data_IF_497654110974
#
_entry.id   IF_497654110974
#
_cell.length_a   1.000
_cell.length_b   1.000
_cell.length_c   1.000
_cell.angle_alpha   90.00
_cell.angle_beta   90.00
_cell.angle_gamma   90.00
#
_symmetry.space_group_name_H-M   'P 1'
#
loop_
_entity.id
_entity.type
_entity.pdbx_description
1 polymer ?
#
# COMPACT_ATOMS: atom_id res chain seq x y z
N UNK A 1 -11.03 -10.38 -20.94
CA UNK A 1 -10.80 -9.21 -21.12
C UNK A 1 -11.96 -8.36 -20.85
N UNK A 2 -11.63 -7.20 -21.29
CA UNK A 2 -12.37 -5.91 -20.57
C UNK A 2 -13.48 -5.66 -22.24
N UNK A 3 -14.89 -5.80 -22.04
CA UNK A 3 -15.38 -5.63 -23.23
C UNK A 3 -15.14 -4.28 -23.82
N UNK A 4 -14.83 -3.46 -23.31
CA UNK A 4 -14.40 -2.37 -23.62
C UNK A 4 -12.97 -1.76 -24.30
N UNK A 5 -12.31 -2.92 -23.94
CA UNK A 5 -10.85 -3.12 -24.20
C UNK A 5 -9.44 -2.11 -22.93
N UNK A 6 -8.41 -1.80 -23.34
CA UNK A 6 -7.96 -0.91 -22.90
C UNK A 6 -6.96 0.12 -23.23
N UNK A 7 -6.97 0.95 -22.43
CA UNK A 7 -6.51 2.32 -22.28
C UNK A 7 -5.12 2.61 -21.96
N UNK A 8 -4.04 3.03 -22.85
CA UNK A 8 -2.80 3.27 -22.49
C UNK A 8 -2.54 4.75 -21.71
N UNK A 9 -1.80 4.92 -21.03
CA UNK A 9 -1.70 6.18 -20.90
C UNK A 9 0.03 6.31 -20.16
N UNK A 10 0.27 7.42 -20.61
CA UNK A 10 1.61 8.03 -20.33
C UNK A 10 1.88 9.30 -19.47
N UNK A 11 1.73 8.94 -18.13
CA UNK A 11 1.97 10.18 -17.51
C UNK A 11 3.27 11.26 -17.52
N UNK A 12 4.27 10.39 -17.58
CA UNK A 12 5.38 11.49 -17.81
C UNK A 12 6.08 12.11 -16.72
N UNK A 13 6.33 13.60 -16.66
CA UNK A 13 5.93 14.77 -15.67
C UNK A 13 4.98 14.84 -14.95
N UNK A 14 3.98 14.35 -15.37
CA UNK A 14 2.84 14.26 -14.23
C UNK A 14 2.55 13.04 -13.04
N UNK A 15 3.35 12.03 -13.35
CA UNK A 15 3.69 10.81 -12.91
C UNK A 15 4.45 11.11 -10.95
N UNK A 16 4.16 10.08 -9.99
CA UNK A 16 4.92 10.68 -8.61
C UNK A 16 6.22 9.71 -8.77
N UNK A 17 6.55 8.91 -9.77
CA UNK A 17 7.62 8.63 -10.14
C UNK A 17 9.02 9.61 -10.65
N UNK A 18 8.52 10.87 -10.68
CA UNK A 18 9.55 11.41 -12.00
C UNK A 18 10.84 11.62 -10.81
N UNK A 19 10.72 11.77 -9.87
CA UNK A 19 11.83 11.82 -8.51
C UNK A 19 12.15 10.42 -8.06
N UNK A 20 11.49 9.43 -8.04
CA UNK A 20 12.01 8.15 -7.62
C UNK A 20 13.21 7.71 -8.15
N UNK A 21 14.72 6.95 -7.61
CA UNK A 21 15.84 6.38 -8.02
C UNK A 21 15.54 5.23 -8.56
N UNK A 22 14.64 4.58 -8.33
CA UNK A 22 14.29 2.74 -8.78
C UNK A 22 14.27 2.44 -10.53
N UNK A 23 14.38 3.95 -11.38
CA UNK A 23 14.23 3.15 -12.41
C UNK A 23 15.35 2.07 -13.03
N UNK A 24 15.00 0.85 -13.54
CA UNK A 24 15.86 -0.12 -13.84
C UNK A 24 15.69 -1.05 -13.00
N UNK A 25 15.08 -1.04 -11.83
CA UNK A 25 14.91 -2.24 -10.53
C UNK A 25 13.33 -1.92 -9.91
N UNK A 26 12.62 -1.61 -10.85
CA UNK A 26 10.99 -1.81 -10.43
C UNK A 26 10.49 -3.01 -10.62
N UNK A 27 10.21 -3.71 -9.63
CA UNK A 27 9.76 -4.95 -9.71
C UNK A 27 8.21 -5.03 -9.43
N UNK A 28 7.78 -5.70 -10.87
CA UNK A 28 6.08 -5.88 -11.12
C UNK A 28 5.55 -7.12 -10.37
N UNK A 29 4.28 -7.20 -11.19
CA UNK A 29 3.88 -8.64 -10.26
C UNK A 29 4.61 -10.13 -11.25
N UNK A 30 4.84 -10.03 -12.26
CA UNK A 30 5.41 -11.27 -12.58
C UNK A 30 7.24 -11.38 -12.71
N UNK A 31 7.62 -12.36 -12.79
CA UNK A 31 9.28 -12.37 -12.55
C UNK A 31 10.23 -11.67 -13.67
N UNK A 32 9.63 -11.06 -14.72
CA UNK A 32 10.18 -10.13 -15.93
C UNK A 32 9.98 -9.26 -15.61
N UNK A 33 11.25 -8.37 -14.10
CA UNK A 33 11.32 -6.79 -13.81
C UNK A 33 11.53 -5.97 -15.34
N UNK A 34 11.76 -6.26 -16.94
CA UNK A 34 11.94 -5.85 -18.03
C UNK A 34 10.79 -4.94 -18.27
N UNK A 35 9.85 -5.59 -18.49
CA UNK A 35 8.52 -5.00 -18.64
C UNK A 35 8.02 -3.65 -18.24
N UNK A 36 7.84 -4.21 -16.60
CA UNK A 36 7.87 -2.47 -15.57
C UNK A 36 8.84 -1.38 -15.92
N UNK A 37 10.23 -1.76 -15.90
CA UNK A 37 11.16 -1.04 -15.91
C UNK A 37 11.02 -0.46 -17.38
N UNK A 38 10.63 -1.37 -18.29
CA UNK A 38 10.20 -0.37 -20.02
C UNK A 38 9.68 0.76 -19.87
N UNK A 39 8.30 0.79 -19.15
CA UNK A 39 7.19 1.40 -18.98
C UNK A 39 7.65 2.55 -18.49
N UNK A 40 8.76 2.29 -17.04
CA UNK A 40 8.81 3.11 -16.05
C UNK A 40 10.15 3.70 -15.69
N UNK A 41 10.61 4.11 -17.29
CA UNK A 41 12.04 4.65 -17.72
C UNK A 41 12.05 5.56 -18.31
N UNK A 42 13.34 6.59 -18.20
CA UNK A 42 13.70 7.69 -19.45
C UNK A 42 12.75 8.58 -19.48
N UNK A 43 11.87 8.87 -18.64
CA UNK A 43 10.82 10.28 -18.33
C UNK A 43 9.60 9.47 -18.70
N UNK A 44 9.32 8.14 -19.08
CA UNK A 44 8.13 7.82 -19.40
C UNK A 44 7.63 6.92 -18.10
N UNK A 45 6.22 6.81 -17.82
CA UNK A 45 5.65 6.43 -17.13
C UNK A 45 4.25 5.76 -17.01
N UNK A 46 4.58 4.44 -17.53
CA UNK A 46 3.15 4.55 -18.19
C UNK A 46 1.98 3.01 -17.97
N UNK A 47 1.20 3.12 -17.72
CA UNK A 47 -0.09 2.39 -17.31
C UNK A 47 -1.04 1.86 -18.36
N UNK A 48 -1.37 0.41 -18.15
CA UNK A 48 -2.96 -0.24 -19.05
C UNK A 48 -3.71 -0.19 -18.43
N UNK A 49 -5.00 0.23 -18.88
CA UNK A 49 -5.75 0.22 -17.71
C UNK A 49 -7.36 0.04 -18.63
N UNK A 50 -8.16 -0.78 -18.04
CA UNK A 50 -9.38 -1.35 -18.00
C UNK A 50 -10.35 -0.18 -19.25
N UNK A 51 -10.33 -0.44 -20.20
CA UNK A 51 -11.64 0.91 -21.08
C UNK A 51 -12.77 1.26 -20.28
N UNK A 52 -13.40 -0.22 -19.61
CA UNK A 52 -14.55 -0.25 -18.82
C UNK A 52 -13.93 1.27 -17.38
N UNK A 53 -13.47 1.35 -16.84
CA UNK A 53 -13.02 2.41 -16.02
C UNK A 53 -12.71 4.04 -16.51
N UNK A 54 -11.94 3.65 -17.72
CA UNK A 54 -11.92 5.18 -18.57
C UNK A 54 -13.17 5.68 -19.25
N UNK A 55 -13.98 4.89 -19.50
CA UNK A 55 -15.34 5.41 -20.36
C UNK A 55 -16.11 5.15 -19.95
N UNK A 56 -16.23 5.11 -18.30
CA UNK A 56 -17.60 5.10 -17.41
C UNK A 56 -17.66 6.58 -17.52
N UNK A 57 -18.88 6.95 -16.99
CA UNK A 57 -19.03 8.65 -16.01
C UNK A 57 -19.13 8.96 -15.00
N UNK A 58 -18.84 8.00 -14.39
CA UNK A 58 -18.60 7.63 -12.57
C UNK A 58 -18.07 6.50 -12.61
N UNK A 59 -17.21 6.69 -11.18
CA UNK A 59 -16.34 5.29 -10.61
C UNK A 59 -17.46 5.30 -9.27
N UNK A 60 -17.77 4.40 -9.03
CA UNK A 60 -18.03 3.60 -7.76
C UNK A 60 -16.89 2.39 -7.55
N UNK A 61 -16.03 3.02 -6.10
CA UNK A 61 -15.54 2.00 -5.51
C UNK A 61 -15.90 1.77 -4.09
N UNK A 62 -16.39 0.15 -4.27
CA UNK A 62 -16.43 -0.73 -2.98
C UNK A 62 -15.97 -1.43 -2.20
N UNK A 63 -14.42 -0.78 -1.82
CA UNK A 63 -13.18 -1.48 -0.99
C UNK A 63 -13.35 -1.78 0.27
N UNK A 64 -13.28 -3.33 1.13
CA UNK A 64 -12.85 -3.64 2.11
C UNK A 64 -12.16 -2.75 2.60
N UNK A 65 -12.59 -2.86 4.31
CA UNK A 65 -11.82 -1.82 5.22
C UNK A 65 -10.97 -3.38 6.06
N UNK A 66 -9.05 -2.68 5.19
CA UNK A 66 -8.41 -3.73 6.36
C UNK A 66 -6.78 -2.92 6.28
N UNK A 67 -6.14 -3.70 6.96
CA UNK A 67 -4.72 -3.38 7.00
C UNK A 67 -4.52 -3.87 5.49
N UNK A 68 -2.53 -3.41 5.18
CA UNK A 68 -2.19 -3.75 3.79
C UNK A 68 -1.18 -3.90 4.50
N UNK A 69 -0.11 -5.09 4.34
CA UNK A 69 1.17 -5.25 4.08
C UNK A 69 2.38 -4.05 3.41
N UNK A 70 2.27 -4.11 2.01
CA UNK A 70 2.94 -2.85 1.20
C UNK A 70 2.51 -1.08 1.70
N UNK A 71 1.31 -1.01 1.64
CA UNK A 71 0.54 0.14 1.70
C UNK A 71 -0.26 0.77 3.07
N UNK A 72 -0.02 0.11 4.02
CA UNK A 72 -0.64 0.43 5.32
C UNK A 72 -1.81 -0.20 5.68
N UNK A 73 -2.68 0.61 4.58
CA UNK A 73 -4.23 0.63 4.77
C UNK A 73 -4.64 -0.10 2.98
N UNK A 74 -5.80 -0.57 3.18
CA UNK A 74 -6.61 -0.71 1.80
C UNK A 74 -7.41 0.49 1.91
N UNK A 75 -8.91 0.40 1.85
CA UNK A 75 -9.66 1.67 1.25
C UNK A 75 -9.72 1.74 -0.51
N UNK A 76 -10.44 3.32 -0.88
CA UNK A 76 -10.27 3.68 -2.31
C UNK A 76 -9.23 3.52 -2.72
N UNK A 77 -7.97 4.48 -2.50
CA UNK A 77 -6.93 4.82 -3.22
C UNK A 77 -6.20 3.57 -4.20
N UNK A 78 -6.04 2.57 -2.66
CA UNK A 78 -5.20 1.24 -3.42
C UNK A 78 -6.54 0.54 -4.14
N UNK A 79 -7.64 0.34 -4.12
CA UNK A 79 -8.52 -0.21 -4.41
C UNK A 79 -8.23 -0.20 -6.53
N UNK A 80 -7.80 0.63 -6.84
CA UNK A 80 -7.58 1.02 -8.12
C UNK A 80 -6.29 0.70 -9.10
N UNK A 81 -5.56 -0.25 -8.02
CA UNK A 81 -4.88 -1.57 -8.65
C UNK A 81 -5.62 -2.67 -9.24
N UNK A 82 -6.88 -2.68 -8.92
CA UNK A 82 -8.00 -3.66 -9.73
C UNK A 82 -7.87 -3.15 -11.29
N UNK A 83 -8.01 -1.73 -11.86
CA UNK A 83 -8.36 -1.44 -12.95
C UNK A 83 -7.75 -1.87 -13.99
N UNK A 84 -6.65 -1.99 -13.46
CA UNK A 84 -5.45 -2.57 -14.64
C UNK A 84 -4.99 -3.29 -15.36
N UNK A 85 -5.14 -3.42 -16.66
CA UNK A 85 -5.36 -4.65 -17.66
C UNK A 85 -3.94 -5.41 -18.19
N UNK A 86 -2.64 -5.03 -17.06
CA UNK A 86 -1.67 -5.95 -17.52
C UNK A 86 -0.82 -5.70 -16.02
N UNK A 87 -0.82 -6.83 -15.07
CA UNK A 87 0.13 -6.13 -14.07
C UNK A 87 1.48 -5.80 -13.94
N UNK A 88 2.13 -6.20 -14.99
CA UNK A 88 3.25 -5.97 -15.79
C UNK A 88 4.03 -4.63 -15.51
N UNK A 89 2.92 -4.07 -15.61
CA UNK A 89 2.90 -2.36 -15.78
C UNK A 89 3.10 -1.67 -14.71
N UNK A 90 2.64 -2.20 -13.71
CA UNK A 90 2.48 -1.86 -12.08
C UNK A 90 3.80 -2.13 -11.36
N UNK A 91 4.83 -0.92 -10.91
CA UNK A 91 5.63 -1.15 -9.60
C UNK A 91 5.06 -1.09 -8.39
N UNK A 92 5.56 -1.98 -7.83
CA UNK A 92 4.86 -2.67 -6.82
C UNK A 92 6.13 -2.62 -5.30
N UNK A 93 7.45 -2.58 -5.95
CA UNK A 93 8.40 -2.21 -4.90
C UNK A 93 9.80 -2.19 -5.87
N UNK A 94 10.77 -1.51 -5.61
CA UNK A 94 12.20 -1.06 -6.46
C UNK A 94 13.67 -2.55 -4.97
N UNK A 95 13.78 -3.46 -6.46
CA UNK A 95 14.70 -4.26 -6.01
C UNK A 95 15.94 -3.50 -4.77
N UNK A 96 16.40 -4.19 -3.55
CA UNK A 96 17.70 -3.86 -2.99
C UNK A 96 17.26 -3.28 -1.96
N UNK A 97 17.79 -2.55 -0.45
CA UNK A 97 17.43 -2.58 0.35
C UNK A 97 17.91 -0.97 0.04
N UNK A 98 17.08 0.34 1.54
CA UNK A 98 16.95 1.83 1.31
C UNK A 98 18.67 2.05 1.14
N UNK A 99 19.72 1.18 1.73
CA UNK A 99 21.37 1.60 1.73
C UNK A 99 21.66 1.87 0.12
N UNK A 100 20.92 1.00 -0.58
CA UNK A 100 21.41 0.34 -2.25
C UNK A 100 20.01 1.63 -3.25
N UNK A 101 19.18 1.75 -2.66
CA UNK A 101 17.91 3.06 -3.30
C UNK A 101 16.69 2.01 -3.47
N UNK A 102 17.13 0.79 -2.91
CA UNK A 102 15.74 0.55 -3.43
C UNK A 102 15.07 0.09 -1.56
N UNK A 103 13.36 -0.62 -2.06
CA UNK A 103 12.88 -0.54 -0.88
C UNK A 103 11.73 -2.26 -0.66
N UNK A 104 12.75 -2.89 -0.91
CA UNK A 104 12.37 -4.20 -1.09
C UNK A 104 12.09 -5.06 0.48
N UNK A 105 13.22 -4.48 1.59
CA UNK A 105 13.12 -4.85 2.86
C UNK A 105 14.07 -3.52 3.16
N UNK A 106 13.74 -3.52 5.14
CA UNK A 106 14.89 -3.10 5.65
C UNK A 106 15.86 -3.59 5.51
N UNK A 107 17.25 -2.73 5.96
CA UNK A 107 18.81 -3.37 5.37
C UNK A 107 18.59 -4.02 6.64
N UNK A 108 19.20 -5.39 5.86
CA UNK A 108 19.53 -6.95 6.40
C UNK A 108 20.80 -6.73 7.22
N UNK A 109 20.95 -6.48 8.64
CA UNK A 109 21.83 -6.81 9.42
C UNK A 109 22.77 -7.75 9.05
N UNK A 110 24.34 -7.56 9.59
CA UNK A 110 25.43 -8.48 8.77
C UNK A 110 25.05 -9.56 9.01
N UNK A 111 24.40 -9.98 9.74
CA UNK A 111 23.83 -11.58 9.40
C UNK A 111 23.08 -11.97 7.89
N UNK A 112 22.24 -11.82 7.95
CA UNK A 112 21.36 -11.52 6.75
C UNK A 112 22.01 -11.22 5.12
N UNK A 113 22.92 -10.61 5.29
CA UNK A 113 24.10 -10.43 3.92
C UNK A 113 24.77 -12.53 3.55
N UNK A 114 25.21 -12.19 4.91
CA UNK A 114 25.95 -13.61 4.71
C UNK A 114 25.41 -14.57 4.53
N UNK A 115 23.44 -14.79 4.87
CA UNK A 115 23.00 -15.72 4.34
C UNK A 115 22.42 -15.79 2.89
N UNK A 116 22.27 -14.26 2.29
CA UNK A 116 21.82 -14.52 0.64
C UNK A 116 23.11 -14.56 0.19
N UNK A 117 24.34 -14.42 0.46
CA UNK A 117 25.45 -14.83 -0.37
C UNK A 117 25.44 -16.05 -0.59
N UNK A 118 25.21 -16.99 0.59
CA UNK A 118 25.61 -18.74 0.55
C UNK A 118 24.48 -18.68 0.23
N UNK A 119 22.75 -18.37 0.11
CA UNK A 119 21.89 -18.97 -0.73
C UNK A 119 21.70 -18.96 -2.20
N UNK A 120 22.18 -17.51 -2.79
CA UNK A 120 22.50 -17.26 -4.13
C UNK A 120 23.67 -18.09 -4.36
N UNK A 121 24.77 -18.74 -4.37
CA UNK A 121 26.01 -19.51 -4.36
C UNK A 121 25.54 -21.10 -4.10
N UNK A 122 24.07 -21.47 -3.11
CA UNK A 122 23.92 -22.59 -3.54
C UNK A 122 23.02 -22.90 -4.55
N UNK A 123 22.15 -21.47 -5.25
CA UNK A 123 21.17 -21.66 -6.15
C UNK A 123 22.21 -21.76 -7.47
N UNK A 124 23.17 -21.07 -7.61
CA UNK A 124 23.75 -21.22 -8.54
C UNK A 124 24.92 -22.67 -8.86
N UNK A 125 25.12 -23.21 -7.90
CA UNK A 125 25.39 -24.20 -7.63
C UNK A 125 24.48 -25.36 -8.37
N UNK A 126 23.05 -25.46 -7.80
CA UNK A 126 22.03 -26.27 -8.38
C UNK A 126 21.69 -26.28 -9.68
N UNK A 127 22.23 -25.36 -10.24
CA UNK A 127 21.23 -24.97 -11.85
C UNK A 127 22.71 -25.95 -12.51
N UNK A 128 23.82 -26.26 -11.93
CA UNK A 128 25.40 -26.74 -12.14
C UNK A 128 25.03 -28.11 -12.43
N UNK A 129 24.57 -28.86 -11.98
CA UNK A 129 24.27 -30.35 -11.78
C UNK A 129 22.89 -31.01 -11.15
N UNK A 130 22.28 -31.35 -12.34
CA UNK A 130 21.22 -31.58 -12.29
C UNK A 130 20.41 -33.16 -11.75
N UNK A 131 21.79 -33.11 -11.46
CA UNK A 131 20.98 -35.08 -10.97
C UNK A 131 21.18 -35.18 -9.77
N UNK A 132 21.33 -34.35 -8.80
CA UNK A 132 20.96 -34.21 -7.44
C UNK A 132 20.01 -33.69 -6.90
N UNK A 133 18.96 -33.66 -7.75
CA UNK A 133 17.63 -33.04 -7.70
C UNK A 133 17.13 -32.92 -6.45
N UNK A 134 16.51 -34.28 -6.33
CA UNK A 134 15.72 -35.35 -5.13
C UNK A 134 16.20 -34.81 -4.05
N UNK A 135 17.64 -35.16 -3.49
CA UNK A 135 18.22 -35.02 -2.43
C UNK A 135 18.00 -34.05 -1.84
N UNK A 136 18.69 -33.06 -2.39
CA UNK A 136 18.98 -31.05 -2.11
C UNK A 136 17.92 -30.42 -1.84
N UNK A 137 16.70 -30.82 -2.47
CA UNK A 137 15.72 -30.39 -2.84
C UNK A 137 14.72 -30.73 -1.72
N UNK A 138 14.67 -32.25 -0.83
CA UNK A 138 14.44 -32.28 0.51
C UNK A 138 15.47 -31.89 1.55
N UNK A 139 16.28 -31.70 1.22
CA UNK A 139 17.59 -31.21 2.50
C UNK A 139 16.96 -29.41 2.67
N UNK A 140 17.13 -28.98 1.48
CA UNK A 140 16.61 -27.37 1.11
C UNK A 140 14.82 -26.90 1.67
N UNK A 141 13.99 -28.17 1.63
CA UNK A 141 12.62 -28.18 2.64
C UNK A 141 13.16 -27.95 3.78
N UNK A 142 13.55 -29.27 4.38
CA UNK A 142 14.00 -29.03 6.04
C UNK A 142 15.19 -28.04 6.28
N UNK A 143 15.55 -27.58 6.08
CA UNK A 143 16.84 -26.80 5.95
C UNK A 143 16.08 -25.42 5.41
N UNK A 144 15.37 -25.06 4.95
CA UNK A 144 14.95 -24.27 3.25
C UNK A 144 13.21 -22.89 4.78
N UNK A 145 13.11 -23.60 5.40
CA UNK A 145 11.67 -23.78 5.94
C UNK A 145 11.82 -22.11 6.93
N UNK A 146 12.84 -21.83 7.81
CA UNK A 146 13.71 -20.57 8.54
C UNK A 146 14.09 -20.05 7.59
N UNK A 147 14.93 -20.22 6.57
CA UNK A 147 15.72 -19.39 5.44
C UNK A 147 14.60 -18.67 4.65
N UNK A 148 13.68 -19.56 3.76
CA UNK A 148 12.76 -18.99 2.76
C UNK A 148 11.45 -18.70 3.41
N UNK A 149 11.31 -18.54 4.32
CA UNK A 149 10.29 -18.04 5.65
C UNK A 149 9.29 -17.34 4.78
N UNK A 150 7.78 -17.80 5.37
CA UNK A 150 6.35 -17.39 4.72
C UNK A 150 6.36 -15.97 4.74
N UNK A 151 6.61 -15.35 3.51
CA UNK A 151 5.80 -14.17 3.23
C UNK A 151 5.59 -13.40 4.24
N UNK A 152 4.16 -14.19 4.92
CA UNK A 152 3.43 -14.15 5.75
C UNK A 152 4.10 -13.49 7.49
N UNK A 153 5.60 -14.14 7.92
CA UNK A 153 6.05 -13.83 8.84
C UNK A 153 7.66 -12.76 8.80
N UNK A 154 7.79 -12.91 7.59
CA UNK A 154 8.96 -12.17 7.17
C UNK A 154 9.12 -11.03 6.22
N UNK A 155 9.47 -9.72 6.48
CA UNK A 155 9.49 -8.41 5.51
C UNK A 155 10.76 -8.75 4.57
N UNK A 156 9.36 -8.87 3.23
CA UNK A 156 10.33 -9.01 2.47
C UNK A 156 9.14 -8.18 0.97
N UNK A 157 9.83 -7.78 -0.51
CA UNK A 157 8.92 -7.70 -1.55
C UNK A 157 8.23 -6.29 -1.18
N UNK A 158 8.45 -5.90 -0.40
CA UNK A 158 8.37 -4.11 0.06
C UNK A 158 7.27 -4.50 1.21
N UNK A 159 7.01 -5.23 1.70
CA UNK A 159 5.88 -5.48 2.66
C UNK A 159 5.77 -4.61 4.45
N UNK A 160 6.58 -3.42 4.18
CA UNK A 160 6.92 -2.68 5.04
C UNK A 160 6.50 -1.18 5.01
N UNK A 161 6.61 -0.41 6.09
CA UNK A 161 6.30 1.48 6.11
C UNK A 161 7.19 2.30 5.46
N UNK A 162 8.81 1.42 5.09
CA UNK A 162 9.83 2.19 4.10
C UNK A 162 9.25 1.71 2.68
N UNK A 163 8.56 1.53 2.01
CA UNK A 163 8.05 1.25 0.84
C UNK A 163 7.83 2.38 0.13
N UNK A 164 9.01 3.13 -0.80
CA UNK A 164 8.35 4.32 -1.49
C UNK A 164 8.11 4.17 -2.71
N UNK A 165 7.93 2.80 -3.13
CA UNK A 165 7.38 2.44 -4.77
C UNK A 165 5.86 2.58 -5.18
N UNK A 166 5.11 1.52 -3.91
CA UNK A 166 3.70 1.39 -3.98
C UNK A 166 2.63 2.54 -3.83
N UNK A 167 3.20 3.59 -2.93
CA UNK A 167 1.83 4.49 -2.72
C UNK A 167 1.72 5.38 -4.00
N UNK A 168 2.95 5.61 -4.63
CA UNK A 168 3.20 6.86 -6.30
C UNK A 168 2.20 5.77 -7.38
N UNK A 169 2.62 4.66 -7.53
CA UNK A 169 1.91 3.75 -8.49
C UNK A 169 0.59 3.92 -8.35
N UNK A 170 0.14 3.55 -6.80
CA UNK A 170 -1.45 4.10 -6.56
C UNK A 170 -2.38 5.33 -6.67
N UNK A 171 -1.12 6.37 -6.40
CA UNK A 171 -1.70 8.03 -7.09
C UNK A 171 -1.94 7.22 -8.49
N UNK A 172 -0.76 7.63 -9.05
CA UNK A 172 -0.90 7.81 -10.31
C UNK A 172 -2.24 7.11 -11.35
N UNK A 173 -2.41 5.70 -11.01
CA UNK A 173 -3.53 4.87 -11.02
C UNK A 173 -4.59 6.15 -11.12
N UNK A 174 -4.83 6.87 -9.27
CA UNK A 174 -5.97 7.56 -9.27
C UNK A 174 -6.15 8.86 -10.23
N UNK A 175 -5.22 9.50 -10.42
CA UNK A 175 -5.14 10.43 -11.61
C UNK A 175 -5.24 10.03 -13.00
N UNK A 176 -4.90 8.64 -13.24
CA UNK A 176 -5.31 8.12 -14.69
C UNK A 176 -6.74 8.22 -14.43
N UNK A 177 -7.41 8.05 -13.67
CA UNK A 177 -9.28 7.34 -13.37
C UNK A 177 -9.76 8.71 -13.16
N UNK A 178 -9.13 9.61 -12.85
CA UNK A 178 -9.99 10.83 -12.51
C UNK A 178 -9.64 11.60 -13.92
N UNK A 179 -8.78 11.71 -14.34
CA UNK A 179 -8.57 12.38 -15.52
C UNK A 179 -8.40 11.95 -16.58
N UNK A 180 -7.78 10.59 -16.92
CA UNK A 180 -7.88 10.08 -18.38
C UNK A 180 -9.17 9.70 -19.10
N UNK A 181 -8.80 10.22 -20.61
CA UNK A 181 -9.97 9.93 -21.62
C UNK A 181 -9.90 8.95 -22.76
N UNK A 182 -10.68 8.43 -23.45
CA UNK A 182 -10.68 6.91 -24.25
C UNK A 182 -9.66 7.64 -25.19
N UNK A 183 -9.10 8.22 -25.66
CA UNK A 183 -7.89 8.65 -26.36
C UNK A 183 -6.66 8.45 -25.65
N UNK A 184 -6.41 8.48 -24.47
CA UNK A 184 -4.90 8.12 -23.69
C UNK A 184 -4.90 9.80 -23.11
N UNK A 185 -5.45 10.22 -23.36
CA UNK A 185 -4.79 11.82 -22.94
C UNK A 185 -5.64 12.24 -21.60
N UNK A 186 -4.91 13.44 -21.54
CA UNK A 186 -5.41 13.80 -19.52
C UNK A 186 -6.35 15.21 -20.00
N UNK A 187 -7.34 15.22 -19.48
CA UNK A 187 -8.52 16.21 -18.83
C UNK A 187 -7.80 17.27 -18.31
N UNK A 188 -7.63 18.27 -18.41
CA UNK A 188 -7.75 19.85 -17.80
C UNK A 188 -7.31 19.43 -16.17
N UNK A 189 -6.13 19.54 -15.17
CA UNK A 189 -6.22 19.05 -13.82
C UNK A 189 -7.19 20.31 -12.92
N UNK A 190 -8.68 20.33 -13.08
CA UNK A 190 -9.16 21.06 -12.53
C UNK A 190 -10.74 20.40 -11.57
N UNK A 191 -10.90 20.32 -10.52
CA UNK A 191 -11.92 19.99 -10.10
C UNK A 191 -13.17 19.95 -10.53
N UNK A 192 -13.43 20.56 -11.75
CA UNK A 192 -15.17 20.21 -12.74
C UNK A 192 -14.87 19.52 -14.15
N UNK A 193 -13.38 19.14 -13.94
CA UNK A 193 -13.02 18.19 -15.13
C UNK A 193 -12.95 16.94 -15.06
N UNK A 194 -12.52 16.35 -13.88
CA UNK A 194 -12.32 15.36 -13.11
C UNK A 194 -13.93 14.56 -13.35
N UNK A 195 -13.76 13.18 -13.55
CA UNK A 195 -14.50 11.99 -12.90
C UNK A 195 -15.10 11.94 -11.68
N UNK A 196 -16.15 11.82 -11.46
CA UNK A 196 -16.89 11.48 -10.28
C UNK A 196 -16.54 10.63 -9.52
N UNK A 197 -16.57 10.45 -8.62
CA UNK A 197 -15.87 8.90 -7.93
C UNK A 197 -16.73 8.88 -6.73
N UNK A 198 -17.69 8.06 -6.27
CA UNK A 198 -17.98 7.56 -4.80
C UNK A 198 -17.38 6.77 -4.50
N UNK A 199 -17.54 6.53 -3.03
CA UNK A 199 -16.34 5.29 -2.57
C UNK A 199 -17.48 5.22 -1.09
N UNK A 200 -17.91 3.80 -1.14
CA UNK A 200 -18.78 3.52 -0.10
C UNK A 200 -17.69 2.21 0.34
N UNK A 201 -17.30 2.50 1.86
CA UNK A 201 -16.02 1.40 2.43
C UNK A 201 -17.08 0.33 3.38
N UNK A 202 -16.81 -0.68 2.78
CA UNK A 202 -17.21 -1.79 3.74
C UNK A 202 -16.57 -2.26 4.54
N UNK A 203 -16.65 -2.05 6.11
CA UNK A 203 -16.36 -2.05 7.33
C UNK A 203 -17.20 -2.93 8.45
N UNK A 204 -18.20 -3.43 7.85
CA UNK A 204 -19.18 -4.58 8.66
C UNK A 204 -18.28 -5.19 9.37
N UNK A 205 -17.54 -5.83 8.37
CA UNK A 205 -16.28 -6.99 9.39
C UNK A 205 -15.07 -6.36 8.74
N UNK A 206 -14.48 -5.81 9.45
CA UNK A 206 -13.12 -5.14 8.90
C UNK A 206 -12.16 -6.11 9.34
N UNK A 207 -10.75 -6.03 8.83
CA UNK A 207 -9.37 -6.46 8.67
C UNK A 207 -7.95 -6.03 9.50
N UNK A 208 -7.77 -6.47 10.63
CA UNK A 208 -6.32 -6.35 10.69
C UNK A 208 -5.23 -7.30 11.26
N UNK A 209 -4.24 -6.68 11.28
CA UNK A 209 -2.94 -7.90 11.13
C UNK A 209 -2.23 -7.89 9.99
N UNK A 210 -2.65 -9.48 9.73
CA UNK A 210 -1.76 -9.98 8.06
C UNK A 210 -2.53 -9.64 6.56
N UNK A 211 -3.03 -8.40 6.74
CA UNK A 211 -3.76 -8.43 5.59
C UNK A 211 -2.58 -7.84 4.28
N UNK A 212 -3.72 -7.95 2.99
CA UNK A 212 -4.84 -8.05 2.65
C UNK A 212 -4.89 -9.44 2.40
N UNK A 213 -4.09 -10.97 2.63
CA UNK A 213 -4.38 -12.07 2.28
C UNK A 213 -4.96 -12.39 3.46
N UNK A 214 -4.58 -12.86 4.72
CA UNK A 214 -5.01 -13.22 5.78
C UNK A 214 -5.33 -12.06 7.19
N UNK A 215 -6.05 -10.95 6.85
CA UNK A 215 -6.17 -10.17 8.13
C UNK A 215 -7.12 -10.98 9.02
N UNK A 216 -6.73 -10.52 10.36
CA UNK A 216 -7.97 -10.89 11.50
C UNK A 216 -9.02 -10.08 11.53
N UNK A 217 -10.33 -10.65 11.60
CA UNK A 217 -11.37 -10.08 11.34
C UNK A 217 -11.90 -9.09 12.62
N UNK A 218 -12.40 -7.77 12.34
CA UNK A 218 -13.01 -6.76 13.46
C UNK A 218 -14.48 -6.78 13.10
N UNK A 219 -14.99 -6.55 14.04
CA UNK A 219 -16.55 -6.42 14.05
C UNK A 219 -16.68 -5.01 14.03
N UNK A 220 -16.22 -4.09 12.95
CA UNK A 220 -16.31 -2.51 13.28
C UNK A 220 -17.96 -2.36 13.19
N UNK A 221 -18.96 -3.13 12.35
CA UNK A 221 -20.53 -2.36 12.39
C UNK A 221 -20.31 -1.35 11.58
N UNK A 222 -19.45 -0.81 10.53
CA UNK A 222 -19.39 0.87 9.63
C UNK A 222 -19.53 0.55 8.03
N UNK A 223 -20.19 1.53 7.89
CA UNK A 223 -20.02 1.79 6.54
C UNK A 223 -19.99 3.06 6.43
N UNK A 224 -18.26 3.69 5.73
CA UNK A 224 -17.68 5.00 5.61
C UNK A 224 -18.30 5.47 3.51
N UNK A 225 -18.89 6.71 4.07
CA UNK A 225 -18.63 6.73 2.37
C UNK A 225 -18.67 8.53 2.24
N UNK A 226 -17.78 8.41 0.92
CA UNK A 226 -17.58 9.89 0.27
C UNK A 226 -17.05 10.07 -1.11
N UNK A 227 -16.91 11.43 -1.35
CA UNK A 227 -17.10 11.26 -2.60
C UNK A 227 -15.42 12.14 -3.12
N UNK A 228 -14.83 12.25 -2.53
CA UNK A 228 -13.32 11.99 -2.33
C UNK A 228 -12.04 11.20 -2.05
N UNK A 229 -11.69 10.16 -2.30
CA UNK A 229 -11.22 9.40 -2.37
C UNK A 229 -9.85 9.13 -0.97
N UNK A 230 -8.85 10.27 -1.23
CA UNK A 230 -7.98 10.86 -0.04
C UNK A 230 -8.85 11.01 1.09
N UNK A 231 -9.92 11.63 1.27
CA UNK A 231 -10.41 12.21 2.61
C UNK A 231 -11.12 10.55 3.07
N UNK A 232 -12.01 10.07 2.24
CA UNK A 232 -12.34 8.95 3.17
C UNK A 232 -11.35 7.77 3.10
N UNK A 233 -10.33 7.54 3.05
CA UNK A 233 -8.88 6.74 2.90
C UNK A 233 -8.42 7.49 4.52
N UNK A 234 -8.40 8.71 4.27
CA UNK A 234 -7.69 9.30 6.22
C UNK A 234 -8.80 9.64 6.93
N UNK A 235 -9.83 9.43 7.07
CA UNK A 235 -10.71 8.38 7.77
C UNK A 235 -11.25 7.20 8.23
N UNK A 236 -10.84 6.90 6.91
CA UNK A 236 -10.29 5.33 7.47
C UNK A 236 -9.23 4.94 8.41
N UNK A 237 -8.15 5.46 8.30
CA UNK A 237 -6.77 5.29 8.66
C UNK A 237 -7.07 5.98 10.19
N UNK A 238 -7.51 7.01 10.11
CA UNK A 238 -7.93 7.64 11.54
C UNK A 238 -8.58 6.85 12.70
N UNK A 239 -10.02 6.34 11.90
CA UNK A 239 -10.67 5.26 12.59
C UNK A 239 -9.99 4.12 13.17
N UNK A 240 -9.05 3.80 11.98
CA UNK A 240 -8.65 2.83 12.50
C UNK A 240 -7.19 2.85 13.81
N UNK A 241 -7.30 4.15 14.13
CA UNK A 241 -6.38 4.45 15.32
C UNK A 241 -5.00 4.90 14.73
N UNK A 242 -4.76 4.89 13.24
CA UNK A 242 -3.81 5.25 12.68
C UNK A 242 -3.11 6.50 12.32
N UNK A 243 -2.18 7.31 12.03
CA UNK A 243 -2.08 8.77 11.95
C UNK A 243 -1.86 8.91 10.45
N UNK A 244 -2.88 9.42 9.17
CA UNK A 244 -2.52 9.75 8.02
C UNK A 244 -1.74 10.42 7.84
N UNK A 245 -0.69 11.13 7.86
CA UNK A 245 0.62 11.82 8.15
C UNK A 245 1.67 10.30 7.52
N UNK A 246 1.55 9.36 8.56
CA UNK A 246 2.33 8.36 8.98
C UNK A 246 2.33 7.28 7.65
N UNK A 247 1.41 7.32 6.74
CA UNK A 247 1.15 6.45 5.18
C UNK A 247 1.00 7.02 4.49
N UNK A 248 2.34 6.75 3.44
CA UNK A 248 2.55 7.54 2.58
C UNK A 248 1.39 7.86 1.25
N UNK A 249 0.62 6.70 1.29
CA UNK A 249 -0.44 6.76 0.34
C UNK A 249 -1.07 7.61 0.53
N UNK A 250 -1.71 8.35 1.91
CA UNK A 250 -2.64 9.01 2.15
C UNK A 250 -1.96 10.01 2.11
N UNK A 251 -0.64 10.57 3.22
CA UNK A 251 -0.47 12.00 3.17
C UNK A 251 -0.04 12.30 1.96
N UNK A 252 0.67 11.86 1.02
CA UNK A 252 1.20 12.16 -0.50
C UNK A 252 -0.26 12.13 -1.17
N UNK A 253 -1.39 11.73 -0.81
CA UNK A 253 -2.84 12.19 -1.71
C UNK A 253 -2.89 13.59 -1.78
N UNK A 254 -2.62 14.15 -0.73
CA UNK A 254 -2.64 15.32 -0.81
C UNK A 254 -2.14 16.56 -1.19
N UNK A 255 -0.91 16.04 -1.27
CA UNK A 255 0.04 16.87 -1.73
C UNK A 255 0.22 16.27 -3.57
N UNK A 256 -0.13 15.61 -4.06
CA UNK A 256 -0.07 15.32 -5.63
C UNK A 256 0.70 16.66 -6.29
N UNK A 257 1.42 16.15 -7.22
CA UNK A 257 2.51 17.94 -7.50
C UNK A 257 1.07 18.20 -8.99
N UNK A 258 0.72 17.24 -9.91
CA UNK A 258 -0.22 17.75 -10.70
C UNK A 258 -1.13 16.71 -10.76
N UNK A 259 -2.91 17.18 -11.49
CA UNK A 259 -3.64 16.10 -11.40
C UNK A 259 -4.09 16.06 -9.71
N UNK A 260 -4.53 17.17 -8.82
CA UNK A 260 -4.77 17.06 -7.75
C UNK A 260 -5.90 16.02 -7.14
N UNK A 261 -5.44 15.20 -6.30
CA UNK A 261 -6.78 14.09 -5.85
C UNK A 261 -7.76 14.76 -4.80
N UNK A 262 -7.64 15.92 -4.03
CA UNK A 262 -8.53 16.86 -2.86
C UNK A 262 -7.51 17.98 -3.21
N UNK A 263 -8.75 19.29 -3.26
CA UNK A 263 -8.57 20.37 -2.71
C UNK A 263 -8.34 21.14 -1.65
N UNK A 264 -8.57 20.10 -0.29
CA UNK A 264 -8.41 20.43 1.25
C UNK A 264 -7.22 19.55 1.64
N UNK A 265 -6.82 19.76 2.70
CA UNK A 265 -5.85 18.82 3.46
C UNK A 265 -6.74 17.77 4.31
N UNK A 266 -6.41 16.47 4.80
CA UNK A 266 -7.18 15.63 5.55
C UNK A 266 -7.39 16.09 6.92
N UNK A 267 -6.88 17.44 7.44
CA UNK A 267 -7.22 17.90 9.02
C UNK A 267 -8.17 19.23 8.65
N UNK A 268 -9.02 18.77 7.04
CA UNK A 268 -10.44 19.56 6.97
C UNK A 268 -11.28 18.91 7.10
N UNK A 269 -11.10 17.53 6.96
CA UNK A 269 -12.07 16.16 7.33
C UNK A 269 -13.24 16.81 8.58
N UNK A 270 -14.56 16.80 7.61
CA UNK A 270 -15.61 16.92 9.07
C UNK A 270 -16.47 15.65 8.70
N UNK A 271 -16.31 14.93 9.87
CA UNK A 271 -17.29 13.53 9.91
C UNK A 271 -18.74 13.72 10.07
N UNK A 272 -19.40 13.39 9.73
CA UNK A 272 -21.05 13.41 9.69
C UNK A 272 -21.72 11.83 9.69
N UNK A 273 -22.27 11.43 11.04
CA UNK A 273 -22.45 10.42 11.63
C UNK A 273 -23.20 10.01 12.46
N UNK A 274 -24.40 8.94 12.51
CA UNK A 274 -25.37 8.28 13.39
C UNK A 274 -24.27 8.27 15.13
N UNK A 275 -23.33 7.86 14.62
CA UNK A 275 -22.09 7.55 16.02
C UNK A 275 -22.12 9.38 16.56
N UNK A 276 -22.70 9.68 17.71
CA UNK A 276 -22.22 11.38 18.16
C UNK A 276 -21.24 11.38 18.66
N UNK A 277 -20.58 10.70 19.09
CA UNK A 277 -18.82 11.03 19.12
C UNK A 277 -17.87 11.20 17.75
N UNK A 278 -18.66 10.85 16.86
CA UNK A 278 -18.18 11.38 15.36
C UNK A 278 -18.51 12.14 14.60
N UNK A 279 -20.01 12.72 14.73
CA UNK A 279 -20.51 14.33 14.64
C UNK A 279 -19.20 15.18 14.48
N UNK A 280 -18.09 15.17 14.18
CA UNK A 280 -16.98 16.74 14.34
C UNK A 280 -16.04 16.26 13.60
N UNK A 281 -14.79 17.76 13.29
CA UNK A 281 -13.47 17.76 12.65
C UNK A 281 -13.08 16.26 13.07
N UNK A 282 -12.67 15.38 12.41
CA UNK A 282 -12.02 14.19 11.81
C UNK A 282 -10.78 14.10 13.34
N UNK A 283 -9.64 15.28 13.95
CA UNK A 283 -8.80 15.78 14.56
C UNK A 283 -9.38 15.44 16.20
N UNK A 284 -10.66 16.02 15.54
CA UNK A 284 -11.14 16.26 17.30
C UNK A 284 -11.80 14.93 17.53
N UNK A 285 -12.10 13.51 17.03
CA UNK A 285 -12.74 12.35 17.63
C UNK A 285 -11.41 11.45 18.33
N UNK A 286 -12.05 11.90 19.43
CA UNK A 286 -11.09 11.01 20.66
C UNK A 286 -10.12 9.71 20.31
N UNK A 287 -9.36 9.12 20.67
CA UNK A 287 -8.78 7.80 20.29
C UNK A 287 -9.44 6.76 20.85
N UNK A 288 -9.88 7.03 22.31
CA UNK A 288 -10.98 6.57 22.84
C UNK A 288 -12.18 5.64 21.88
N UNK A 289 -12.29 6.75 21.00
CA UNK A 289 -13.99 6.48 19.91
C UNK A 289 -12.97 5.76 18.66
N UNK A 290 -11.85 5.08 18.36
CA UNK A 290 -11.11 4.89 17.58
C UNK A 290 -11.48 3.14 17.50
N UNK A 291 -11.22 2.06 16.88
CA UNK A 291 -11.42 0.71 17.02
C UNK A 291 -10.08 0.54 17.29
N UNK A 292 -9.03 0.98 17.10
CA UNK A 292 -7.34 0.48 17.75
C UNK A 292 -6.97 -1.16 16.58
N UNK A 293 -6.94 -0.64 15.34
CA UNK A 293 -6.61 -1.62 14.80
C UNK A 293 -5.06 -2.01 15.01
N UNK A 294 -4.53 -3.38 15.05
CA UNK A 294 -3.48 -4.13 15.10
C UNK A 294 -2.91 -4.01 13.60
N UNK A 295 -1.84 -3.00 13.47
CA UNK A 295 -1.05 -2.88 12.04
C UNK A 295 -0.49 -3.90 11.46
N UNK A 296 0.15 -4.35 10.14
CA UNK A 296 0.62 -5.22 9.67
C UNK A 296 1.62 -5.57 10.65
N UNK A 297 2.61 -6.60 10.79
CA UNK A 297 3.95 -6.05 11.42
C UNK A 297 5.24 -5.39 11.47
N UNK A 298 5.04 -5.30 9.33
CA UNK A 298 5.93 -4.62 9.07
C UNK A 298 5.57 -3.15 8.82
N UNK A 299 4.46 -2.56 9.90
CA UNK A 299 4.33 -1.16 10.30
C UNK A 299 3.88 -0.65 11.61
N UNK A 300 4.11 -2.11 12.47
CA UNK A 300 3.87 -1.92 13.97
C UNK A 300 4.80 -0.90 14.12
N UNK A 301 4.88 0.13 15.31
CA UNK A 301 4.92 1.60 15.87
C UNK A 301 5.34 2.34 14.83
N UNK A 302 5.24 2.55 13.93
CA UNK A 302 5.19 3.35 12.65
C UNK A 302 3.90 4.25 12.07
N UNK A 303 3.07 3.81 11.99
CA UNK A 303 1.31 4.28 11.52
C UNK A 303 0.55 4.68 12.67
N UNK A 304 0.67 4.33 14.22
CA UNK A 304 -0.07 4.30 14.93
C UNK A 304 -0.20 5.87 15.58
N UNK A 305 -1.36 6.60 16.20
CA UNK A 305 -1.53 7.94 16.54
C UNK A 305 -0.81 7.34 17.93
N UNK A 306 0.21 8.59 18.00
CA UNK A 306 0.71 8.69 19.04
C UNK A 306 -0.31 9.03 20.28
N UNK A 307 -0.03 7.89 21.16
CA UNK A 307 -1.52 7.68 22.20
C UNK A 307 -0.96 8.98 22.84
N UNK A 308 -1.75 9.86 23.37
CA UNK A 308 -2.70 10.34 24.90
C UNK A 308 -1.36 10.18 25.58
N UNK A 309 -0.49 10.59 26.57
CA UNK A 309 0.65 10.21 27.76
C UNK A 309 -0.22 9.48 28.39
N UNK A 310 0.02 8.06 28.67
CA UNK A 310 -0.38 7.47 29.71
C UNK A 310 0.26 7.98 31.07
N UNK A 311 -1.53 8.59 31.95
CA UNK A 311 -1.05 9.17 33.24
C UNK A 311 -0.82 8.06 33.72
N UNK A 312 0.63 8.22 34.05
CA UNK A 312 1.62 7.39 35.19
C UNK A 312 1.09 7.56 36.17
N UNK A 313 0.17 5.84 36.35
CA UNK A 313 -0.36 5.45 37.63
C UNK A 313 -0.69 4.16 37.73
N UNK A 314 0.18 3.40 37.37
CA UNK A 314 0.23 1.92 38.20
C UNK A 314 1.96 1.66 38.24
N UNK A 315 2.35 1.49 40.03
CA UNK A 315 3.60 1.34 40.13
C UNK A 315 3.72 -0.53 39.77
N UNK A 316 4.71 -1.12 39.54
CA UNK A 316 4.98 -2.05 39.87
C UNK A 316 5.00 -2.68 41.43
N UNK A 317 3.84 -3.93 41.65
CA UNK A 317 3.65 -4.74 42.69
C UNK A 317 5.62 -5.25 42.94
N UNK A 318 5.83 -4.52 44.19
CA UNK A 318 7.11 -5.16 44.74
C UNK A 318 6.71 -6.47 45.26
N UNK A 319 7.59 -7.51 44.68
CA UNK A 319 7.28 -8.94 45.13
C UNK A 319 8.19 -9.36 46.51
N UNK A 320 7.26 -9.22 47.22
CA UNK A 320 7.55 -9.42 48.52
C UNK A 320 8.43 -10.74 48.36
N UNK A 321 9.64 -10.60 49.17
CA UNK A 321 10.93 -11.56 49.86
C UNK A 321 9.95 -12.11 51.29
N UNK A 322 9.93 -13.67 51.49
CA UNK A 322 10.11 -13.86 52.89
C UNK A 322 9.78 -15.04 52.76
N UNK A 323 10.32 -15.85 53.52
CA UNK A 323 11.77 -16.17 54.69
C UNK A 323 12.63 -17.41 54.25
#
# INVERSE_FOLDING_TARGET
>A
MDPYGSVAFNLGKASEFVDHPGAGHYYGADYDAGVVNHHHSGGRHEYLIAGCAIKCDVVFSLPKWKTHKKAGVTASLKNLVGVNADKNWLPHHTEGAPVSGGDEAPSPGLKHRTERKVAGAIRGLSHRVPVVGPLVHQLARSVGKPIFGDTESTIRSGNWFGNDTIWRMCLDLNKIVFYGNADGSLRDPQQKTRKRHFVLVDGIIAGQGRGPLNPDPVAAGVLLFGVHPPSVDAACAYLMGFDPDKIPILSRAFQCRSFALSAHGWRDIVMLSNERAWNRPLVDIPSNDTFHFEPHFGWKGHIEQDSAPRLSGEQPVEAAQQP
#
